data_IF_046081729834
#
_entry.id   IF_046081729834
#
_cell.length_a   1.000
_cell.length_b   1.000
_cell.length_c   1.000
_cell.angle_alpha   90.00
_cell.angle_beta   90.00
_cell.angle_gamma   90.00
#
_symmetry.space_group_name_H-M   'P 1'
#
loop_
_entity.id
_entity.type
_entity.pdbx_description
1 polymer ?
#
# COMPACT_ATOMS: atom_id res chain seq x y z
N UNK A 1 -30.68 110.94 -21.12
CA UNK A 1 -30.09 110.18 -21.65
C UNK A 1 -29.76 109.10 -20.24
N UNK A 2 -29.29 109.63 -19.20
CA UNK A 2 -29.19 109.37 -17.85
C UNK A 2 -30.83 108.78 -17.22
N UNK A 3 -31.59 109.09 -17.28
CA UNK A 3 -33.12 109.01 -17.09
C UNK A 3 -33.72 107.71 -17.77
N UNK A 4 -33.26 107.34 -18.92
CA UNK A 4 -33.54 106.57 -19.80
C UNK A 4 -32.73 105.09 -19.45
N UNK A 5 -31.30 104.99 -19.45
CA UNK A 5 -30.75 103.87 -18.53
C UNK A 5 -31.11 103.57 -17.45
N UNK A 6 -31.65 104.51 -16.25
CA UNK A 6 -32.34 104.19 -15.32
C UNK A 6 -33.20 103.37 -15.58
N UNK A 7 -34.45 103.45 -16.17
CA UNK A 7 -35.63 102.76 -16.31
C UNK A 7 -35.01 101.45 -17.42
N UNK A 8 -34.18 101.63 -18.60
CA UNK A 8 -33.78 99.87 -18.68
C UNK A 8 -32.83 99.06 -17.65
N UNK A 9 -32.57 99.43 -16.83
CA UNK A 9 -31.88 98.91 -15.91
C UNK A 9 -32.79 98.38 -14.60
N UNK A 10 -33.83 99.01 -14.00
CA UNK A 10 -35.42 98.76 -13.54
C UNK A 10 -35.88 97.70 -14.02
N UNK A 11 -36.17 97.94 -15.42
CA UNK A 11 -36.39 96.68 -16.29
C UNK A 11 -36.42 95.59 -16.33
N UNK A 12 -34.70 95.19 -16.46
CA UNK A 12 -33.80 93.99 -16.45
C UNK A 12 -33.80 93.56 -14.81
N UNK A 13 -34.37 94.35 -14.08
CA UNK A 13 -34.05 93.88 -12.22
C UNK A 13 -35.38 93.41 -11.83
N UNK A 14 -36.58 93.85 -13.11
CA UNK A 14 -37.84 92.66 -12.27
C UNK A 14 -37.78 91.48 -13.49
N UNK A 15 -36.64 91.63 -14.49
CA UNK A 15 -36.78 89.93 -15.30
C UNK A 15 -36.31 89.12 -14.48
N UNK A 16 -35.29 89.73 -13.49
CA UNK A 16 -34.29 88.41 -12.34
C UNK A 16 -35.10 88.16 -11.68
N UNK A 17 -36.39 88.48 -10.99
CA UNK A 17 -37.39 88.27 -10.21
C UNK A 17 -38.21 86.93 -10.11
N UNK A 18 -38.36 86.49 -11.30
CA UNK A 18 -39.07 85.10 -11.63
C UNK A 18 -38.07 83.88 -11.76
N UNK A 19 -37.14 83.88 -11.04
CA UNK A 19 -36.43 82.95 -11.39
C UNK A 19 -36.19 81.78 -9.93
N UNK A 20 -37.01 81.92 -8.82
CA UNK A 20 -36.88 81.01 -7.84
C UNK A 20 -38.26 80.66 -7.40
N UNK A 21 -38.51 79.17 -7.95
CA UNK A 21 -39.67 78.40 -8.08
C UNK A 21 -39.48 77.59 -6.92
N UNK A 22 -39.10 78.08 -5.87
CA UNK A 22 -38.66 76.78 -4.62
C UNK A 22 -40.27 76.08 -4.15
N UNK A 23 -40.85 76.61 -4.80
CA UNK A 23 -42.72 75.76 -4.49
C UNK A 23 -42.25 74.45 -5.91
N UNK A 24 -42.01 74.43 -6.62
CA UNK A 24 -41.95 73.16 -7.45
C UNK A 24 -41.39 72.25 -7.05
N UNK A 25 -40.32 72.07 -6.36
CA UNK A 25 -39.89 70.97 -5.56
C UNK A 25 -40.17 70.72 -4.46
N UNK A 26 -41.71 71.13 -3.55
CA UNK A 26 -42.35 70.55 -2.37
C UNK A 26 -42.42 69.62 -2.03
N UNK A 27 -42.74 68.55 -3.13
CA UNK A 27 -43.20 67.54 -3.29
C UNK A 27 -42.29 66.45 -3.30
N UNK A 28 -41.02 66.52 -3.75
CA UNK A 28 -40.13 65.93 -3.45
C UNK A 28 -39.47 65.78 -1.85
N UNK A 29 -39.02 67.21 -2.07
CA UNK A 29 -38.78 67.18 -0.14
C UNK A 29 -39.92 66.40 0.62
N UNK A 30 -41.08 65.95 0.33
CA UNK A 30 -41.83 65.53 1.67
C UNK A 30 -41.97 63.98 1.32
N UNK A 31 -41.54 63.61 -0.10
CA UNK A 31 -41.05 62.28 -0.60
C UNK A 31 -39.76 61.59 0.18
N UNK A 32 -38.63 62.39 -0.20
CA UNK A 32 -37.20 62.40 0.53
C UNK A 32 -37.52 62.40 1.90
N UNK A 33 -38.16 62.89 2.83
CA UNK A 33 -38.62 62.84 4.21
C UNK A 33 -39.42 61.93 4.45
N UNK A 34 -40.46 61.34 3.82
CA UNK A 34 -41.11 60.28 4.13
C UNK A 34 -40.52 58.60 3.90
N UNK A 35 -39.32 58.79 2.90
CA UNK A 35 -38.78 57.60 2.51
C UNK A 35 -37.37 57.31 3.78
N UNK A 36 -36.81 58.70 3.95
CA UNK A 36 -36.11 58.40 5.34
C UNK A 36 -37.04 57.75 6.63
N UNK A 37 -38.31 58.84 6.83
CA UNK A 37 -39.06 58.03 7.71
C UNK A 37 -39.66 56.73 8.04
N UNK A 38 -39.20 56.07 6.96
CA UNK A 38 -39.77 54.37 6.65
C UNK A 38 -38.49 53.77 7.41
N UNK A 39 -39.16 52.95 8.57
CA UNK A 39 -38.24 52.10 9.62
C UNK A 39 -37.40 50.73 8.78
N UNK A 40 -36.32 50.74 8.77
CA UNK A 40 -35.36 49.81 8.04
C UNK A 40 -36.08 48.61 9.60
N UNK A 41 -36.74 47.47 8.01
CA UNK A 41 -36.73 46.55 8.75
C UNK A 41 -35.04 44.99 9.79
N UNK A 42 -35.98 44.21 10.48
CA UNK A 42 -34.29 43.38 10.99
C UNK A 42 -34.32 42.71 10.02
N UNK A 43 -32.69 42.89 9.55
CA UNK A 43 -32.13 41.97 8.96
C UNK A 43 -31.64 40.51 9.55
N UNK A 44 -32.38 39.14 9.12
CA UNK A 44 -31.97 38.07 9.54
C UNK A 44 -30.99 38.30 9.58
N UNK A 45 -29.94 37.77 11.07
CA UNK A 45 -28.38 37.48 11.15
C UNK A 45 -28.05 36.27 9.76
N UNK A 46 -26.51 36.55 9.43
CA UNK A 46 -26.34 35.49 8.69
C UNK A 46 -26.09 34.14 9.80
N UNK A 47 -25.95 33.02 8.96
CA UNK A 47 -26.74 31.59 9.72
C UNK A 47 -24.88 31.80 10.21
N UNK A 48 -24.73 31.19 11.33
CA UNK A 48 -23.63 30.51 11.83
C UNK A 48 -23.04 29.38 11.32
N UNK A 49 -21.80 29.91 10.49
CA UNK A 49 -20.84 28.60 10.41
C UNK A 49 -20.63 27.10 10.93
N UNK A 50 -20.59 26.19 11.05
CA UNK A 50 -20.20 24.90 12.27
C UNK A 50 -19.07 24.99 12.07
N UNK A 51 -17.92 24.76 12.92
CA UNK A 51 -16.56 24.82 12.56
C UNK A 51 -16.28 22.91 12.12
N UNK A 52 -15.22 23.24 11.42
CA UNK A 52 -15.01 21.83 10.88
C UNK A 52 -14.36 21.01 11.84
N UNK A 53 -14.47 20.00 12.45
CA UNK A 53 -13.45 19.29 13.48
C UNK A 53 -12.76 18.31 12.50
N UNK A 54 -11.41 18.39 12.87
CA UNK A 54 -10.39 17.48 11.70
C UNK A 54 -10.90 15.67 12.91
N UNK A 55 -11.36 14.97 11.65
CA UNK A 55 -11.35 13.71 12.14
C UNK A 55 -9.80 13.24 11.84
N UNK A 56 -8.54 12.74 12.79
CA UNK A 56 -7.71 11.97 12.62
C UNK A 56 -7.45 10.43 11.99
N UNK A 57 -7.63 9.94 11.17
CA UNK A 57 -7.07 8.75 10.93
C UNK A 57 -6.21 8.07 11.41
N UNK A 58 -6.70 6.93 12.82
CA UNK A 58 -5.47 6.48 13.64
C UNK A 58 -4.96 5.48 12.72
N UNK A 59 -5.78 4.77 11.66
CA UNK A 59 -6.07 3.35 11.16
C UNK A 59 -4.80 2.84 10.27
N UNK A 60 -4.11 3.82 10.04
CA UNK A 60 -3.14 3.53 9.41
C UNK A 60 -2.03 2.58 9.91
N UNK A 61 -1.86 2.78 11.56
CA UNK A 61 -1.05 2.04 12.10
C UNK A 61 -1.45 0.35 12.80
N UNK A 62 -3.04 0.47 12.29
CA UNK A 62 -3.71 -0.83 12.15
C UNK A 62 -3.15 -1.64 11.55
N UNK A 63 -3.28 -3.19 11.83
CA UNK A 63 -3.78 -4.40 10.60
C UNK A 63 -3.98 -4.02 9.59
N UNK A 64 -3.34 -4.56 8.34
CA UNK A 64 -4.60 -4.30 7.47
C UNK A 64 -6.01 -4.95 7.53
N UNK A 65 -6.92 -4.66 7.19
CA UNK A 65 -8.20 -5.75 7.39
C UNK A 65 -8.49 -6.78 5.99
N UNK A 66 -7.18 -6.59 5.00
CA UNK A 66 -7.69 -7.31 3.31
C UNK A 66 -6.65 -8.29 4.09
N UNK A 67 -5.54 -8.40 5.04
CA UNK A 67 -4.80 -9.29 5.46
C UNK A 67 -5.00 -10.53 5.92
N UNK A 68 -5.25 -11.63 5.31
CA UNK A 68 -5.42 -13.22 5.96
C UNK A 68 -4.91 -13.10 7.35
N UNK A 69 -5.41 -13.55 8.63
CA UNK A 69 -5.11 -13.55 10.10
C UNK A 69 -3.82 -14.89 10.01
N UNK A 70 -2.43 -14.46 10.13
CA UNK A 70 -1.25 -15.36 10.15
C UNK A 70 -1.63 -16.48 11.10
N UNK A 71 -1.96 -17.39 11.25
CA UNK A 71 -2.01 -18.13 12.15
C UNK A 71 -0.15 -18.76 12.47
N UNK A 72 -0.42 -18.50 13.47
CA UNK A 72 1.55 -18.31 13.95
C UNK A 72 1.24 -19.57 15.10
N UNK A 73 1.03 -20.73 14.01
CA UNK A 73 0.78 -22.46 14.92
C UNK A 73 2.07 -22.35 15.56
N UNK A 74 2.34 -22.02 16.37
CA UNK A 74 3.56 -22.37 17.75
C UNK A 74 3.49 -23.65 17.79
N UNK A 75 2.71 -24.64 18.00
CA UNK A 75 2.34 -25.58 18.02
C UNK A 75 2.88 -26.84 17.00
N UNK A 76 2.64 -26.21 15.73
CA UNK A 76 3.12 -26.91 14.67
C UNK A 76 4.86 -26.71 14.44
N UNK A 77 5.81 -26.66 15.45
CA UNK A 77 6.98 -26.33 15.35
C UNK A 77 7.47 -28.20 15.35
N UNK A 78 7.95 -28.44 14.61
CA UNK A 78 8.09 -29.79 14.20
C UNK A 78 9.09 -30.21 15.32
N UNK A 79 8.74 -30.64 16.53
CA UNK A 79 9.71 -30.67 17.59
C UNK A 79 10.91 -31.66 17.05
N UNK A 80 12.33 -31.47 17.01
CA UNK A 80 13.45 -32.28 16.77
C UNK A 80 13.24 -33.48 17.72
N UNK A 81 13.19 -34.92 16.88
CA UNK A 81 13.34 -36.01 17.65
C UNK A 81 14.54 -36.57 18.05
N UNK A 82 14.51 -37.04 19.12
CA UNK A 82 16.31 -37.46 19.50
C UNK A 82 16.54 -38.53 18.91
N UNK A 83 15.83 -39.44 18.22
CA UNK A 83 15.61 -40.73 17.87
C UNK A 83 16.34 -40.77 16.30
N UNK A 84 16.10 -39.49 15.75
CA UNK A 84 16.38 -38.95 14.47
C UNK A 84 18.03 -38.27 14.49
N UNK A 85 19.30 -39.44 14.21
CA UNK A 85 20.45 -39.04 14.49
C UNK A 85 20.93 -39.38 12.94
N UNK A 86 21.71 -38.35 12.28
CA UNK A 86 23.10 -38.98 11.21
C UNK A 86 23.56 -39.97 11.92
N UNK A 87 23.80 -41.02 10.98
CA UNK A 87 25.03 -42.29 10.74
C UNK A 87 26.32 -41.58 10.45
N UNK A 88 27.01 -41.47 11.72
CA UNK A 88 28.23 -41.24 11.48
C UNK A 88 29.16 -42.34 11.36
N UNK A 89 28.93 -43.66 11.59
CA UNK A 89 29.34 -44.84 11.13
C UNK A 89 29.73 -45.10 9.27
N UNK A 90 28.86 -44.39 8.54
CA UNK A 90 28.13 -44.82 7.27
C UNK A 90 29.38 -44.38 6.49
N UNK A 91 30.02 -44.48 5.15
CA UNK A 91 31.08 -44.26 4.37
C UNK A 91 30.30 -42.92 3.86
N UNK A 92 30.40 -41.72 3.68
CA UNK A 92 30.13 -40.39 2.84
C UNK A 92 29.77 -40.62 1.49
N UNK A 93 29.04 -40.42 1.06
CA UNK A 93 29.41 -40.39 -0.64
C UNK A 93 29.77 -38.51 -1.38
N UNK A 94 30.13 -39.22 -2.24
CA UNK A 94 31.08 -37.64 -3.02
C UNK A 94 29.90 -36.31 -2.85
N UNK A 95 28.58 -36.65 -3.48
CA UNK A 95 27.69 -35.13 -3.06
C UNK A 95 27.40 -34.54 -2.08
N UNK A 96 27.87 -35.69 -0.68
CA UNK A 96 27.44 -34.75 1.06
C UNK A 96 28.69 -33.79 1.23
N UNK A 97 29.87 -33.65 0.35
CA UNK A 97 30.66 -32.30 0.50
C UNK A 97 29.89 -31.21 0.26
N UNK A 98 28.83 -30.81 -0.55
CA UNK A 98 28.36 -29.92 -1.32
C UNK A 98 27.14 -29.48 -0.77
N UNK A 99 26.38 -28.29 -0.87
CA UNK A 99 25.48 -27.44 -0.69
C UNK A 99 24.11 -28.34 -1.12
N UNK A 100 23.26 -28.61 -0.67
CA UNK A 100 21.90 -29.06 -1.63
C UNK A 100 21.39 -28.52 -2.82
N UNK A 101 21.59 -27.02 -2.11
CA UNK A 101 21.02 -25.74 -3.00
C UNK A 101 21.74 -25.49 -4.51
N UNK A 102 22.90 -26.40 -4.35
CA UNK A 102 23.97 -26.42 -5.45
C UNK A 102 23.44 -27.65 -6.70
N UNK A 103 22.71 -28.02 -6.09
CA UNK A 103 22.09 -29.52 -7.32
C UNK A 103 21.17 -28.51 -8.16
N UNK A 104 21.22 -29.14 -9.40
CA UNK A 104 19.66 -28.93 -10.14
C UNK A 104 19.48 -30.12 -10.66
N UNK A 105 18.66 -30.63 -10.67
CA UNK A 105 17.50 -31.94 -11.71
C UNK A 105 17.64 -31.55 -12.83
N UNK A 106 18.67 -32.58 -13.47
CA UNK A 106 18.38 -32.08 -15.39
C UNK A 106 17.68 -33.27 -16.00
N UNK A 107 17.25 -34.38 -15.57
CA UNK A 107 16.09 -35.33 -15.76
C UNK A 107 16.49 -36.59 -14.82
N UNK A 108 15.58 -37.52 -15.64
CA UNK A 108 15.59 -38.90 -14.90
C UNK A 108 16.12 -40.12 -16.06
N UNK A 109 16.46 -41.61 -16.01
CA UNK A 109 17.04 -42.05 -16.73
C UNK A 109 16.66 -43.43 -15.78
N UNK A 110 15.38 -44.90 -16.73
CA UNK A 110 15.69 -45.79 -16.38
C UNK A 110 16.02 -46.97 -17.13
N UNK A 111 16.55 -47.97 -16.51
CA UNK A 111 16.38 -49.19 -16.86
C UNK A 111 16.15 -50.17 -16.50
N UNK A 112 16.72 -51.56 -16.98
CA UNK A 112 15.89 -52.93 -15.98
C UNK A 112 16.64 -52.98 -14.82
N UNK A 113 17.59 -51.86 -14.27
CA UNK A 113 18.13 -51.80 -13.20
C UNK A 113 17.42 -51.18 -12.29
N UNK A 114 16.60 -50.08 -12.86
CA UNK A 114 15.89 -49.12 -11.85
C UNK A 114 15.94 -47.90 -12.27
N UNK A 115 15.18 -46.92 -11.35
CA UNK A 115 15.29 -45.62 -11.98
C UNK A 115 16.48 -44.21 -10.89
N UNK A 116 16.68 -43.65 -11.84
CA UNK A 116 17.95 -42.67 -11.20
C UNK A 116 17.93 -41.45 -12.11
N UNK A 117 17.95 -40.44 -10.81
CA UNK A 117 17.69 -39.23 -11.28
C UNK A 117 19.01 -38.65 -11.43
N UNK A 118 19.19 -37.66 -11.94
CA UNK A 118 20.55 -37.09 -13.04
C UNK A 118 20.05 -35.48 -12.23
N UNK A 119 21.62 -35.56 -11.42
CA UNK A 119 21.18 -34.42 -10.46
C UNK A 119 23.60 -33.28 -11.16
N UNK A 120 22.75 -32.15 -11.81
CA UNK A 120 23.94 -31.52 -12.03
C UNK A 120 24.79 -30.64 -10.56
N UNK A 121 26.16 -30.72 -10.32
CA UNK A 121 26.35 -30.22 -9.00
C UNK A 121 27.86 -30.68 -8.79
N UNK A 122 28.66 -29.75 -8.18
CA UNK A 122 30.03 -30.26 -8.09
C UNK A 122 30.94 -30.90 -8.78
N UNK A 123 30.69 -29.98 -9.82
CA UNK A 123 31.35 -29.83 -11.66
C UNK A 123 31.07 -30.76 -12.82
N UNK A 124 30.12 -31.37 -12.37
CA UNK A 124 29.35 -32.78 -13.26
C UNK A 124 28.15 -33.00 -13.06
N UNK A 125 27.12 -34.10 -13.34
CA UNK A 125 26.33 -34.48 -13.86
C UNK A 125 26.44 -36.10 -13.01
N UNK A 126 26.10 -36.09 -12.03
CA UNK A 126 25.90 -37.24 -11.27
C UNK A 126 24.40 -37.98 -11.41
N UNK A 127 24.45 -39.23 -11.24
CA UNK A 127 23.79 -40.05 -11.38
C UNK A 127 23.10 -40.35 -9.49
N UNK A 128 21.61 -40.19 -9.16
CA UNK A 128 21.48 -41.14 -7.87
C UNK A 128 20.26 -41.80 -7.91
N UNK A 129 20.10 -42.78 -7.40
CA UNK A 129 18.96 -43.65 -6.82
C UNK A 129 17.56 -43.41 -5.74
N UNK A 130 17.05 -43.66 -5.28
CA UNK A 130 16.01 -43.98 -3.98
C UNK A 130 17.42 -44.60 -3.24
N UNK A 131 17.61 -43.97 -2.15
CA UNK A 131 18.23 -44.22 -0.28
C UNK A 131 19.73 -43.59 -0.61
N UNK A 132 20.22 -42.99 -2.03
CA UNK A 132 21.57 -42.32 -1.92
C UNK A 132 21.66 -41.10 -0.93
N UNK A 133 22.59 -40.60 -1.38
CA UNK A 133 22.76 -39.20 0.36
C UNK A 133 23.77 -38.62 -0.47
N UNK A 134 22.80 -37.16 -0.08
CA UNK A 134 24.11 -35.98 -0.71
C UNK A 134 23.37 -34.98 -0.30
N UNK A 135 24.23 -33.68 -0.23
CA UNK A 135 24.23 -32.54 0.87
C UNK A 135 24.90 -32.66 1.86
N UNK A 136 25.03 -31.52 2.61
CA UNK A 136 26.17 -31.42 3.65
C UNK A 136 25.46 -32.13 5.12
N UNK A 137 24.02 -31.91 5.33
CA UNK A 137 22.95 -32.34 6.10
C UNK A 137 22.48 -33.58 6.02
N UNK A 138 23.09 -34.59 5.26
CA UNK A 138 22.95 -36.08 5.18
C UNK A 138 21.63 -35.86 4.17
N UNK A 139 21.27 -35.10 3.51
CA UNK A 139 19.96 -35.53 2.55
C UNK A 139 20.25 -36.93 2.16
N UNK A 140 19.16 -37.80 2.65
CA UNK A 140 18.67 -39.16 2.24
C UNK A 140 17.90 -39.02 0.84
N UNK A 141 17.49 -39.20 -0.44
CA UNK A 141 16.92 -39.45 -1.34
C UNK A 141 15.52 -40.13 -1.03
N UNK A 142 14.41 -39.69 -0.78
CA UNK A 142 12.89 -40.77 -0.36
C UNK A 142 12.55 -41.14 -1.58
N UNK A 143 12.53 -39.93 -3.03
CA UNK A 143 11.55 -40.50 -3.90
C UNK A 143 12.30 -39.76 -5.09
N UNK A 144 12.43 -40.32 -6.46
CA UNK A 144 12.87 -39.77 -7.48
C UNK A 144 11.60 -39.74 -8.45
N UNK A 145 11.21 -38.92 -9.45
CA UNK A 145 9.82 -38.44 -10.10
C UNK A 145 10.61 -37.99 -11.28
N UNK A 146 9.80 -38.05 -12.22
CA UNK A 146 9.65 -37.55 -13.69
C UNK A 146 10.33 -35.71 -13.32
N UNK A 147 9.42 -35.29 -12.74
CA UNK A 147 9.97 -33.52 -12.56
C UNK A 147 10.27 -33.26 -11.18
N UNK A 148 10.74 -33.98 -10.08
CA UNK A 148 11.44 -33.99 -8.54
C UNK A 148 12.16 -34.88 -8.71
N UNK A 149 13.20 -34.70 -7.46
CA UNK A 149 13.62 -35.57 -6.68
C UNK A 149 13.33 -35.13 -4.91
N UNK A 150 13.17 -35.87 -4.34
CA UNK A 150 12.79 -35.67 -3.17
C UNK A 150 13.57 -36.40 -1.90
N UNK A 151 13.83 -34.94 -0.90
CA UNK A 151 15.10 -35.69 -0.28
C UNK A 151 14.83 -35.17 1.22
N UNK A 152 15.07 -36.29 2.38
CA UNK A 152 15.27 -35.87 3.59
C UNK A 152 16.27 -35.58 4.25
N UNK A 153 16.48 -33.86 4.63
CA UNK A 153 17.69 -33.45 5.62
C UNK A 153 17.47 -33.71 6.87
N UNK A 154 18.71 -33.91 7.87
CA UNK A 154 18.75 -33.96 9.20
C UNK A 154 19.88 -32.44 9.80
N UNK A 155 18.89 -31.82 10.59
CA UNK A 155 19.35 -30.44 10.74
C UNK A 155 19.25 -30.63 12.35
N UNK A 156 20.41 -30.00 13.23
CA UNK A 156 19.91 -29.66 14.14
C UNK A 156 18.97 -28.83 14.57
N UNK A 157 18.12 -29.02 15.47
CA UNK A 157 17.33 -28.05 16.15
C UNK A 157 17.92 -26.94 17.13
N UNK A 158 19.02 -26.77 17.29
CA UNK A 158 19.60 -26.14 18.39
C UNK A 158 19.95 -26.19 19.79
N UNK A 159 18.67 -27.15 20.17
CA UNK A 159 18.30 -27.64 21.56
C UNK A 159 19.01 -29.06 21.58
N UNK A 160 20.29 -29.45 21.17
CA UNK A 160 20.54 -31.02 21.01
C UNK A 160 19.43 -31.64 20.58
N UNK A 161 18.64 -31.62 20.14
CA UNK A 161 17.69 -32.64 19.04
C UNK A 161 18.37 -32.32 17.32
N UNK A 162 17.31 -33.28 16.55
CA UNK A 162 17.68 -33.15 15.20
C UNK A 162 15.82 -33.26 14.62
N UNK A 163 16.24 -32.94 13.40
CA UNK A 163 15.28 -32.29 12.59
C UNK A 163 15.03 -32.32 11.23
N UNK A 164 13.67 -33.43 11.26
CA UNK A 164 13.86 -33.89 9.63
C UNK A 164 13.17 -32.56 8.57
N UNK A 165 14.11 -32.27 7.61
CA UNK A 165 13.27 -31.36 6.78
C UNK A 165 13.43 -31.70 5.23
N UNK A 166 12.14 -32.13 5.28
CA UNK A 166 11.99 -32.70 3.58
C UNK A 166 12.27 -31.32 2.73
N UNK A 167 13.10 -31.63 1.19
CA UNK A 167 13.37 -30.55 0.27
C UNK A 167 13.12 -31.74 -0.84
N UNK A 168 12.59 -30.61 -2.02
CA UNK A 168 12.50 -31.25 -3.08
C UNK A 168 13.29 -30.42 -4.28
N UNK A 169 13.74 -31.19 -5.09
CA UNK A 169 14.64 -30.37 -6.24
C UNK A 169 13.85 -30.78 -7.86
N UNK A 170 13.50 -29.50 -8.21
CA UNK A 170 12.84 -29.50 -9.47
C UNK A 170 13.78 -30.24 -10.56
N UNK A 171 13.15 -30.34 -11.69
CA UNK A 171 13.60 -30.66 -12.90
C UNK A 171 13.61 -29.27 -13.58
N UNK A 172 15.19 -28.38 -13.91
CA UNK A 172 15.24 -27.90 -14.91
C UNK A 172 14.19 -27.25 -16.16
N UNK A 173 13.74 -26.42 -15.48
CA UNK A 173 12.91 -25.89 -17.01
C UNK A 173 13.52 -25.26 -17.76
N UNK A 174 13.38 -25.25 -18.89
CA UNK A 174 14.55 -24.99 -20.35
C UNK A 174 13.37 -22.68 -19.69
N UNK A 175 14.66 -21.98 -19.60
CA UNK A 175 14.51 -20.59 -19.64
C UNK A 175 15.12 -20.06 -21.31
#
# INVERSE_FOLDING_TARGET
MRAARLLCVSMLLMGLAGCDNDQEFADLGTFIDEAKARPSGNIDPLPKFRPYETFTYNAANLRSPFQPPVKIDLLNRQKGSRLVKPDETRVKQFLEGFNIESFEMVGTIGNESGTFALLRGAGGVHRVKVGDYLGRNNGRIVSVSDAQVDVIEIVPDGEGAWLERPRSISLKERS
#
